data_IF_180998252985
#
_entry.id   IF_180998252985
#
_cell.length_a   1.000
_cell.length_b   1.000
_cell.length_c   1.000
_cell.angle_alpha   90.00
_cell.angle_beta   90.00
_cell.angle_gamma   90.00
#
_symmetry.space_group_name_H-M   'P 1'
#
loop_
_entity.id
_entity.type
_entity.pdbx_description
1 polymer ?
2 non-polymer ?
3 water ?
#
# COMPACT_ATOMS: atom_id res chain seq x y z
CA UNK A 18 -13.91 -22.31 18.01
C UNK A 18 -14.72 -23.52 17.54
N UNK A 19 -15.78 -23.26 16.77
CA UNK A 19 -16.59 -24.34 16.16
C UNK A 19 -15.91 -24.91 14.90
N UNK A 20 -15.20 -24.06 14.15
CA UNK A 20 -14.63 -24.44 12.87
C UNK A 20 -13.13 -24.63 12.98
N UNK A 21 -12.62 -25.71 12.38
CA UNK A 21 -11.18 -25.97 12.31
C UNK A 21 -10.51 -24.83 11.58
N UNK A 22 -9.38 -24.36 12.09
CA UNK A 22 -8.63 -23.38 11.32
C UNK A 22 -8.19 -23.89 9.95
N UNK A 23 -8.19 -23.03 8.95
CA UNK A 23 -7.63 -23.37 7.63
C UNK A 23 -6.67 -22.28 7.20
N UNK A 24 -5.54 -22.68 6.61
CA UNK A 24 -4.65 -21.78 5.88
C UNK A 24 -5.31 -21.41 4.58
N UNK A 25 -5.12 -20.18 4.16
CA UNK A 25 -5.60 -19.80 2.86
C UNK A 25 -4.81 -18.63 2.40
N UNK A 26 -4.69 -18.50 1.08
CA UNK A 26 -3.96 -17.38 0.55
C UNK A 26 -4.85 -16.50 -0.32
N UNK A 27 -4.38 -15.27 -0.46
CA UNK A 27 -5.13 -14.22 -1.12
C UNK A 27 -4.22 -13.62 -2.16
N UNK A 28 -4.84 -13.22 -3.26
CA UNK A 28 -4.16 -12.46 -4.26
C UNK A 28 -4.54 -11.00 -3.99
N UNK A 29 -3.53 -10.18 -3.75
CA UNK A 29 -3.72 -8.76 -3.47
C UNK A 29 -3.40 -7.97 -4.74
N UNK A 30 -4.41 -7.27 -5.24
CA UNK A 30 -4.26 -6.42 -6.44
C UNK A 30 -4.28 -4.95 -6.05
N UNK A 31 -3.53 -4.16 -6.82
CA UNK A 31 -3.27 -2.74 -6.59
C UNK A 31 -3.63 -1.97 -7.88
N UNK A 32 -4.92 -1.81 -8.17
CA UNK A 32 -5.29 -1.08 -9.41
C UNK A 32 -4.82 0.37 -9.38
N UNK A 33 -4.29 0.86 -10.50
CA UNK A 33 -3.80 2.24 -10.59
C UNK A 33 -3.63 2.69 -12.03
N UNK A 39 2.33 10.78 -11.64
CA UNK A 39 2.71 12.07 -11.08
C UNK A 39 4.19 12.38 -11.36
N UNK A 40 4.44 13.40 -12.18
CA UNK A 40 5.79 13.95 -12.32
C UNK A 40 6.23 14.63 -11.02
N UNK A 41 7.54 14.71 -10.82
CA UNK A 41 8.14 15.33 -9.64
C UNK A 41 9.02 16.47 -10.12
N UNK A 42 8.86 17.65 -9.54
CA UNK A 42 9.69 18.79 -9.89
C UNK A 42 10.88 18.81 -8.92
N UNK A 43 12.08 18.83 -9.49
CA UNK A 43 13.35 18.87 -8.73
C UNK A 43 14.06 20.16 -9.03
N UNK A 44 14.50 20.81 -7.97
CA UNK A 44 15.17 22.10 -8.03
C UNK A 44 16.67 21.95 -7.83
N UNK A 45 17.40 22.34 -8.86
CA UNK A 45 18.82 22.04 -8.99
C UNK A 45 19.56 23.27 -9.51
N UNK A 46 20.77 23.07 -10.02
CA UNK A 46 21.66 24.18 -10.35
C UNK A 46 22.68 23.59 -11.30
N UNK A 47 23.08 24.37 -12.29
CA UNK A 47 24.11 23.90 -13.23
C UNK A 47 25.41 23.42 -12.61
N UNK A 48 25.75 23.92 -11.42
CA UNK A 48 26.98 23.51 -10.74
C UNK A 48 26.77 22.38 -9.74
N UNK A 49 25.52 21.98 -9.51
CA UNK A 49 25.23 20.82 -8.65
C UNK A 49 25.64 19.57 -9.38
N UNK A 50 25.83 18.48 -8.65
CA UNK A 50 26.16 17.20 -9.24
C UNK A 50 24.93 16.43 -9.71
N UNK A 51 25.14 15.52 -10.66
CA UNK A 51 24.13 14.60 -11.07
C UNK A 51 23.63 13.76 -9.88
N UNK A 52 24.57 13.33 -9.04
CA UNK A 52 24.20 12.54 -7.88
C UNK A 52 23.27 13.27 -6.95
N UNK A 53 23.41 14.60 -6.81
CA UNK A 53 22.48 15.33 -5.93
C UNK A 53 21.04 15.18 -6.43
N UNK A 54 20.83 15.14 -7.73
CA UNK A 54 19.46 14.98 -8.26
C UNK A 54 18.97 13.57 -8.05
N UNK A 55 19.84 12.59 -8.30
CA UNK A 55 19.48 11.19 -8.05
C UNK A 55 19.07 10.98 -6.61
N UNK A 56 19.84 11.52 -5.69
CA UNK A 56 19.54 11.34 -4.27
C UNK A 56 18.29 12.09 -3.83
N UNK A 57 18.03 13.25 -4.40
CA UNK A 57 16.81 14.00 -4.15
C UNK A 57 15.60 13.17 -4.56
N UNK A 58 15.67 12.54 -5.71
CA UNK A 58 14.54 11.75 -6.19
C UNK A 58 14.36 10.54 -5.26
N UNK A 59 15.42 9.84 -4.90
CA UNK A 59 15.32 8.64 -4.04
C UNK A 59 14.76 9.01 -2.68
N UNK A 60 15.24 10.10 -2.11
CA UNK A 60 14.71 10.56 -0.82
C UNK A 60 13.25 10.89 -0.86
N UNK A 61 12.76 11.48 -1.94
CA UNK A 61 11.32 11.71 -2.07
C UNK A 61 10.53 10.39 -2.14
N UNK A 62 11.01 9.41 -2.90
CA UNK A 62 10.32 8.12 -2.98
C UNK A 62 10.27 7.48 -1.59
N UNK A 63 11.39 7.50 -0.88
CA UNK A 63 11.42 7.02 0.49
C UNK A 63 10.47 7.75 1.42
N UNK A 64 10.41 9.07 1.31
CA UNK A 64 9.51 9.87 2.15
C UNK A 64 8.07 9.50 1.84
N UNK A 65 7.78 9.30 0.56
CA UNK A 65 6.40 8.95 0.15
C UNK A 65 5.94 7.63 0.79
N UNK A 66 6.80 6.62 0.78
CA UNK A 66 6.49 5.32 1.39
C UNK A 66 6.38 5.39 2.90
N UNK A 67 7.21 6.21 3.55
CA UNK A 67 7.06 6.39 5.01
C UNK A 67 5.71 7.00 5.43
N UNK A 68 5.07 7.76 4.54
CA UNK A 68 3.77 8.39 4.76
C UNK A 68 2.61 7.54 4.21
N UNK A 69 2.90 6.30 3.80
CA UNK A 69 1.92 5.45 3.11
C UNK A 69 1.18 4.57 4.11
N UNK A 70 -0.15 4.50 3.95
CA UNK A 70 -0.99 3.50 4.61
C UNK A 70 -1.67 2.66 3.55
N UNK A 71 -2.05 1.46 3.98
CA UNK A 71 -2.76 0.48 3.11
C UNK A 71 -4.25 0.52 3.39
N UNK A 72 -5.03 0.75 2.33
CA UNK A 72 -6.47 0.61 2.37
C UNK A 72 -6.87 -0.73 1.75
N UNK A 73 -7.88 -1.36 2.31
CA UNK A 73 -8.29 -2.69 1.88
C UNK A 73 -9.76 -2.73 1.55
N UNK A 74 -10.08 -3.40 0.45
CA UNK A 74 -11.46 -3.52 -0.04
C UNK A 74 -11.75 -4.96 -0.31
N UNK A 75 -12.90 -5.42 0.17
CA UNK A 75 -13.40 -6.78 -0.11
C UNK A 75 -14.84 -6.59 -0.52
N UNK A 76 -15.19 -7.17 -1.66
CA UNK A 76 -16.53 -7.07 -2.22
C UNK A 76 -17.00 -5.63 -2.36
N UNK A 77 -16.11 -4.76 -2.84
CA UNK A 77 -16.42 -3.35 -3.02
C UNK A 77 -16.27 -2.46 -1.80
N UNK A 78 -16.35 -3.02 -0.58
CA UNK A 78 -16.49 -2.23 0.64
C UNK A 78 -15.11 -2.03 1.32
N UNK A 79 -14.87 -0.82 1.79
CA UNK A 79 -13.66 -0.46 2.54
C UNK A 79 -13.72 -1.15 3.90
N UNK A 80 -12.62 -1.79 4.29
CA UNK A 80 -12.52 -2.39 5.61
C UNK A 80 -11.85 -1.36 6.51
N UNK A 81 -12.59 -0.88 7.50
CA UNK A 81 -12.09 0.13 8.41
C UNK A 81 -10.98 -0.43 9.29
N UNK A 82 -9.84 0.29 9.48
CA UNK A 82 -8.83 -0.15 10.43
C UNK A 82 -9.33 -0.48 11.84
N UNK A 83 -10.45 0.13 12.25
CA UNK A 83 -11.15 -0.23 13.49
C UNK A 83 -11.56 -1.70 13.60
N UNK A 84 -11.70 -2.35 12.46
CA UNK A 84 -12.05 -3.76 12.37
C UNK A 84 -10.85 -4.70 12.25
N UNK A 85 -9.63 -4.21 12.45
CA UNK A 85 -8.44 -5.00 12.20
C UNK A 85 -8.20 -6.16 13.16
N UNK A 86 -8.83 -6.16 14.34
CA UNK A 86 -8.76 -7.30 15.24
C UNK A 86 -9.87 -8.33 14.99
N UNK A 87 -10.73 -8.06 14.02
CA UNK A 87 -11.64 -9.11 13.55
C UNK A 87 -10.87 -10.14 12.73
N UNK A 88 -11.43 -11.33 12.57
CA UNK A 88 -10.76 -12.44 11.91
C UNK A 88 -11.03 -12.52 10.43
N UNK A 89 -10.03 -13.00 9.70
CA UNK A 89 -10.11 -13.20 8.27
C UNK A 89 -11.33 -14.07 7.91
N UNK A 90 -11.62 -15.06 8.75
CA UNK A 90 -12.81 -15.92 8.64
C UNK A 90 -14.14 -15.19 8.67
N UNK A 91 -14.19 -14.00 9.27
CA UNK A 91 -15.40 -13.17 9.27
C UNK A 91 -15.63 -12.41 7.95
N UNK A 92 -14.61 -12.27 7.12
CA UNK A 92 -14.74 -11.64 5.83
C UNK A 92 -15.31 -12.59 4.77
N UNK A 93 -15.88 -11.99 3.73
CA UNK A 93 -16.31 -12.72 2.53
C UNK A 93 -15.10 -13.11 1.70
N UNK A 94 -14.28 -14.01 2.26
CA UNK A 94 -13.04 -14.45 1.61
C UNK A 94 -12.92 -15.96 1.77
N UNK A 95 -12.45 -16.60 0.70
CA UNK A 95 -12.04 -17.99 0.77
C UNK A 95 -10.69 -18.13 0.11
N UNK A 96 -10.21 -19.35 -0.04
CA UNK A 96 -8.90 -19.57 -0.61
C UNK A 96 -8.83 -19.01 -2.02
N UNK A 97 -7.72 -18.29 -2.27
CA UNK A 97 -7.44 -17.61 -3.52
C UNK A 97 -8.37 -16.42 -3.84
N UNK A 98 -9.16 -15.96 -2.86
CA UNK A 98 -10.00 -14.78 -3.07
C UNK A 98 -9.14 -13.55 -3.31
N UNK A 99 -9.72 -12.61 -4.04
CA UNK A 99 -9.05 -11.34 -4.36
C UNK A 99 -9.26 -10.31 -3.26
N UNK A 100 -8.18 -9.64 -2.85
CA UNK A 100 -8.28 -8.46 -2.01
C UNK A 100 -7.78 -7.29 -2.83
N UNK A 101 -8.49 -6.16 -2.78
CA UNK A 101 -8.05 -4.98 -3.48
C UNK A 101 -7.42 -4.01 -2.47
N UNK A 102 -6.19 -3.62 -2.75
CA UNK A 102 -5.46 -2.69 -1.89
C UNK A 102 -5.18 -1.39 -2.62
N UNK A 103 -5.09 -0.31 -1.84
CA UNK A 103 -4.68 0.99 -2.35
C UNK A 103 -3.62 1.53 -1.41
N UNK A 104 -2.59 2.13 -1.98
CA UNK A 104 -1.55 2.81 -1.21
C UNK A 104 -1.99 4.25 -1.19
N UNK A 105 -2.13 4.80 0.01
CA UNK A 105 -2.60 6.14 0.19
C UNK A 105 -1.59 6.90 1.03
N UNK A 106 -1.23 8.09 0.56
CA UNK A 106 -0.23 8.90 1.24
C UNK A 106 -0.91 9.89 2.18
N UNK A 107 -0.36 10.03 3.39
CA UNK A 107 -0.89 10.95 4.43
C UNK A 107 -2.32 10.61 4.86
X LIG B 1 26.44 16.69 -4.31
X LIG C 1 23.09 15.38 -2.21
X LIG D 1 1.30 8.13 -13.18
#
# INVERSE_FOLDING_TARGET
MHHHHHHSSGRENLYFQGAFRGKHLSFVVRFPNQGRQVDDLEVWSHTNDTIGSVRRCILNRIKANVAHTKIELFVGGELIDPADDRKLIGQLNLKDKSLITAKLTQISS
UNX UNK
UNX UNK
UNX UNK
#
